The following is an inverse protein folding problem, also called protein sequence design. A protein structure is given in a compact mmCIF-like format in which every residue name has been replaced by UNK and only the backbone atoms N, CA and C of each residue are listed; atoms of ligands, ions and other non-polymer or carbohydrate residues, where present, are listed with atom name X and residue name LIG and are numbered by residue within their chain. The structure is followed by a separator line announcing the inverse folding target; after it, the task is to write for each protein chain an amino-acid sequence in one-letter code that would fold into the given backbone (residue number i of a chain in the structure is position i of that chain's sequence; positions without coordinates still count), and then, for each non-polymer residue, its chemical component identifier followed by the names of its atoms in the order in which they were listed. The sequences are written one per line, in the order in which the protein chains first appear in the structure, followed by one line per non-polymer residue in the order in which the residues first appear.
data_IF_614779654469
#
_entry.id   IF_614779654469
#
_cell.length_a   1.000
_cell.length_b   1.000
_cell.length_c   1.000
_cell.angle_alpha   90.00
_cell.angle_beta   90.00
_cell.angle_gamma   90.00
#
_symmetry.space_group_name_H-M   'P 1'
#
loop_
_entity.id
_entity.type
_entity.pdbx_description
1 polymer ?
#
# COMPACT_ATOMS: atom_id res chain seq x y z
N UNK A 1 1.44 -12.21 7.55
CA UNK A 1 1.02 -11.53 8.53
C UNK A 1 1.05 -12.49 10.03
N UNK A 2 0.27 -13.60 9.95
CA UNK A 2 0.03 -14.23 10.84
C UNK A 2 1.73 -14.66 11.24
N UNK A 3 2.80 -14.52 10.87
CA UNK A 3 3.73 -14.92 10.73
C UNK A 3 4.91 -13.96 11.58
N UNK A 4 3.80 -12.78 11.45
CA UNK A 4 4.73 -11.48 11.90
C UNK A 4 4.48 -10.93 13.08
N UNK A 5 2.87 -11.76 13.47
CA UNK A 5 2.15 -11.20 14.65
C UNK A 5 2.36 -12.42 15.98
N UNK A 6 2.59 -13.79 15.63
CA UNK A 6 2.09 -14.81 16.53
C UNK A 6 3.98 -14.84 16.75
N UNK A 7 5.30 -14.43 16.08
CA UNK A 7 6.33 -14.80 17.04
C UNK A 7 6.63 -13.54 18.25
N UNK A 8 6.03 -12.57 18.08
CA UNK A 8 5.76 -11.41 18.94
C UNK A 8 5.35 -11.52 19.76
N UNK A 9 4.10 -11.94 19.92
CA UNK A 9 3.01 -12.70 20.61
C UNK A 9 3.14 -13.57 21.94
N UNK A 10 4.21 -14.37 21.09
CA UNK A 10 4.77 -15.43 21.56
C UNK A 10 5.46 -14.98 22.94
N UNK A 11 6.34 -14.51 22.40
CA UNK A 11 7.83 -14.20 22.99
C UNK A 11 7.47 -12.96 24.26
N UNK A 12 6.69 -12.28 24.20
CA UNK A 12 5.78 -11.20 25.17
C UNK A 12 5.05 -12.34 26.39
N UNK A 13 4.72 -13.27 25.66
CA UNK A 13 3.87 -14.06 26.77
C UNK A 13 4.97 -15.01 27.67
N UNK A 14 5.77 -15.36 26.79
CA UNK A 14 7.28 -15.94 27.32
C UNK A 14 7.83 -15.34 28.31
N UNK A 15 7.73 -14.11 28.03
CA UNK A 15 8.16 -13.14 29.24
C UNK A 15 7.51 -12.55 30.37
N UNK A 16 6.04 -13.01 30.29
CA UNK A 16 5.30 -12.63 31.52
C UNK A 16 4.51 -13.61 31.33
N UNK A 17 4.59 -14.86 31.19
CA UNK A 17 4.10 -16.43 31.68
C UNK A 17 4.13 -16.28 33.14
N UNK A 18 5.02 -15.96 34.05
CA UNK A 18 5.45 -15.81 35.75
C UNK A 18 3.83 -15.31 36.09
N UNK A 19 4.01 -14.20 35.32
CA UNK A 19 2.53 -13.40 35.91
C UNK A 19 1.29 -13.33 35.93
N UNK A 20 0.75 -14.31 35.86
CA UNK A 20 -0.39 -14.44 35.94
C UNK A 20 -0.88 -16.47 35.85
N UNK A 21 -1.90 -16.95 36.49
CA UNK A 21 -2.63 -18.07 36.14
C UNK A 21 -3.09 -18.57 35.46
N UNK A 22 -3.26 -17.37 34.42
CA UNK A 22 -4.18 -17.97 32.72
C UNK A 22 -3.27 -18.03 31.99
N UNK A 23 -2.73 -19.01 31.18
CA UNK A 23 -1.97 -18.81 30.36
C UNK A 23 -2.26 -18.74 29.06
N UNK A 24 -3.81 -19.13 28.66
CA UNK A 24 -4.41 -18.94 27.50
C UNK A 24 -4.88 -17.57 27.58
N UNK A 25 -5.56 -16.94 28.01
CA UNK A 25 -6.22 -15.36 28.09
C UNK A 25 -4.98 -14.49 28.24
N UNK A 26 -3.74 -14.98 28.64
CA UNK A 26 -2.27 -14.18 28.02
C UNK A 26 -1.99 -14.34 26.86
N UNK A 27 -1.95 -15.70 26.43
CA UNK A 27 -1.65 -15.53 24.83
C UNK A 27 -2.40 -14.49 24.11
N UNK A 28 -4.04 -14.78 24.71
CA UNK A 28 -4.85 -14.34 23.27
C UNK A 28 -4.74 -12.79 23.18
N UNK A 29 -4.50 -12.45 24.45
CA UNK A 29 -4.11 -10.78 24.97
C UNK A 29 -2.77 -10.54 24.62
N UNK A 30 -1.65 -11.20 24.48
CA UNK A 30 -0.72 -10.63 23.75
C UNK A 30 -0.84 -10.58 22.06
N UNK A 31 -1.67 -11.46 21.69
CA UNK A 31 -1.79 -11.51 20.38
C UNK A 31 -2.90 -10.80 19.68
N UNK A 32 -3.56 -10.29 20.38
CA UNK A 32 -5.03 -9.08 20.69
C UNK A 32 -4.18 -7.84 20.48
N UNK A 33 -2.99 -7.65 21.33
CA UNK A 33 -2.57 -6.23 21.17
C UNK A 33 -1.49 -6.23 20.10
N UNK A 34 -0.32 -7.20 19.68
CA UNK A 34 0.39 -6.95 18.53
C UNK A 34 -0.39 -7.06 17.15
N UNK A 35 -1.72 -7.91 16.94
CA UNK A 35 -2.65 -7.97 16.38
C UNK A 35 -2.95 -6.58 15.61
N UNK A 36 -3.77 -5.93 17.01
CA UNK A 36 -4.63 -4.35 16.83
C UNK A 36 -3.20 -2.89 16.25
N UNK A 37 -2.22 -3.70 16.63
CA UNK A 37 -0.84 -2.21 16.45
C UNK A 37 -0.48 -2.98 14.70
N UNK A 38 -0.18 -4.30 14.44
CA UNK A 38 0.73 -3.77 13.45
C UNK A 38 0.30 -5.08 12.02
N UNK A 39 -1.26 -5.66 12.37
CA UNK A 39 -1.29 -6.38 11.29
C UNK A 39 -2.31 -5.87 10.20
N UNK A 40 -3.15 -4.83 10.59
CA UNK A 40 -3.28 -3.95 9.10
C UNK A 40 -2.03 -3.34 8.33
N UNK A 41 -1.06 -2.79 9.63
CA UNK A 41 0.17 -2.21 8.54
C UNK A 41 1.11 -3.59 7.87
N UNK A 42 0.86 -4.66 7.94
CA UNK A 42 1.42 -5.51 7.50
C UNK A 42 0.42 -5.59 5.88
N UNK A 43 -0.35 -5.46 6.37
CA UNK A 43 -1.41 -5.51 5.16
C UNK A 43 -1.35 -4.39 3.86
N UNK A 44 -0.95 -3.49 4.83
CA UNK A 44 -0.94 -2.07 3.49
C UNK A 44 0.56 -2.45 3.08
N UNK A 45 1.43 -2.66 3.82
CA UNK A 45 2.82 -3.18 2.96
C UNK A 45 2.72 -3.87 2.09
N UNK A 46 1.78 -5.26 2.47
CA UNK A 46 1.57 -6.14 1.19
C UNK A 46 0.87 -5.95 0.21
N UNK A 47 -0.05 -5.06 0.30
CA UNK A 47 -0.82 -4.67 -1.08
C UNK A 47 -0.05 -3.48 -1.86
N UNK A 48 1.03 -2.33 -1.07
CA UNK A 48 1.83 -1.82 -1.46
C UNK A 48 3.03 -2.45 -2.57
N UNK A 49 3.44 -3.96 -2.34
CA UNK A 49 4.35 -4.63 -2.65
C UNK A 49 3.59 -5.51 -4.08
N UNK A 50 1.96 -5.93 -3.72
CA UNK A 50 1.69 -6.42 -4.80
C UNK A 50 1.72 -5.49 -6.19
N UNK A 51 1.59 -4.12 -5.02
CA UNK A 51 0.89 -3.16 -6.54
C UNK A 51 2.41 -2.72 -7.64
N UNK A 52 3.34 -2.52 -6.59
CA UNK A 52 4.31 -2.39 -7.24
C UNK A 52 5.02 -3.42 -8.01
N UNK A 53 5.27 -5.15 -7.68
CA UNK A 53 4.94 -6.24 -8.81
C UNK A 53 4.09 -5.82 -10.15
N UNK A 54 3.03 -6.03 -9.86
CA UNK A 54 1.93 -5.45 -10.86
C UNK A 54 2.29 -5.08 -11.91
N UNK A 55 2.79 -3.39 -11.30
CA UNK A 55 3.16 -2.55 -12.67
C UNK A 55 4.12 -2.86 -13.37
N UNK A 56 5.39 -3.53 -12.63
CA UNK A 56 6.73 -3.64 -13.38
C UNK A 56 6.77 -5.48 -13.83
N UNK A 57 5.47 -6.20 -13.46
CA UNK A 57 5.81 -7.10 -14.32
C UNK A 57 4.68 -7.83 -14.88
N UNK A 58 4.43 -6.17 -15.86
CA UNK A 58 3.24 -6.55 -16.84
C UNK A 58 3.78 -7.44 -18.38
N UNK A 59 3.50 -8.55 -18.32
CA UNK A 59 3.48 -9.62 -19.25
C UNK A 59 2.02 -9.73 -19.94
N UNK A 60 2.06 -10.23 -20.45
CA UNK A 60 1.08 -9.74 -21.83
C UNK A 60 -0.59 -10.76 -21.37
N UNK A 61 -0.12 -11.15 -20.54
CA UNK A 61 -0.74 -12.53 -20.12
C UNK A 61 -1.53 -12.86 -18.96
N UNK A 62 -1.40 -12.15 -17.94
CA UNK A 62 -1.42 -12.35 -16.44
C UNK A 62 -3.52 -11.59 -16.41
N UNK A 63 -4.12 -12.15 -16.23
CA UNK A 63 -5.39 -11.53 -15.81
C UNK A 63 -5.47 -10.60 -14.76
N UNK A 64 -5.64 -9.14 -15.21
CA UNK A 64 -6.13 -7.90 -14.28
C UNK A 64 -6.66 -8.08 -13.36
N UNK A 65 -7.81 -8.78 -13.38
CA UNK A 65 -8.76 -8.77 -11.49
C UNK A 65 -8.13 -10.03 -10.89
N UNK A 66 -7.05 -11.12 -11.42
CA UNK A 66 -6.15 -12.28 -10.41
C UNK A 66 -5.20 -10.77 -9.86
N UNK A 67 -4.55 -10.19 -10.85
CA UNK A 67 -3.53 -9.05 -10.02
C UNK A 67 -4.31 -8.11 -8.83
N UNK A 68 -5.63 -7.64 -9.31
CA UNK A 68 -6.33 -7.18 -8.76
C UNK A 68 -6.94 -7.74 -7.16
N UNK A 69 -7.17 -8.71 -7.19
CA UNK A 69 -7.28 -9.76 -6.22
C UNK A 69 -6.55 -10.29 -5.10
N UNK A 70 -5.21 -10.10 -5.68
CA UNK A 70 -3.76 -10.18 -5.11
C UNK A 70 -3.32 -9.09 -4.36
N UNK A 71 -3.67 -7.95 -4.84
CA UNK A 71 -3.12 -6.90 -4.14
C UNK A 71 -4.14 -6.42 -3.11
N UNK A 72 -5.66 -6.41 -3.05
CA UNK A 72 -7.11 -6.21 -2.33
C UNK A 72 -6.39 -7.29 -1.07
N UNK A 73 -6.20 -8.86 -1.85
CA UNK A 73 -6.43 -9.88 -0.56
C UNK A 73 -5.31 -9.47 0.56
N UNK A 74 -4.36 -8.96 -0.17
CA UNK A 74 -2.86 -8.52 1.51
C UNK A 74 -3.55 -7.75 2.02
N UNK A 75 -4.45 -6.79 1.95
CA UNK A 75 -5.34 -5.70 2.66
C UNK A 75 -6.50 -6.59 3.45
N UNK A 76 -7.36 -7.60 2.61
CA UNK A 76 -7.90 -8.66 3.65
C UNK A 76 -7.46 -9.19 4.77
N UNK A 77 -6.46 -9.89 4.45
CA UNK A 77 -6.08 -10.64 5.45
C UNK A 77 -5.09 -9.88 6.79
N UNK A 78 -4.94 -8.60 6.42
CA UNK A 78 -4.36 -7.91 7.39
C UNK A 78 -5.61 -7.20 8.07
N UNK A 79 -6.93 -7.12 7.44
CA UNK A 79 -8.29 -6.90 8.43
C UNK A 79 -9.00 -7.66 9.01
N UNK A 80 -8.76 -8.80 8.70
CA UNK A 80 -9.24 -9.95 9.43
C UNK A 80 -8.13 -10.28 10.49
N UNK A 81 -6.99 -10.57 10.71
CA UNK A 81 -6.54 -10.68 11.49
C UNK A 81 -6.59 -9.39 12.76
N UNK A 82 -6.75 -7.97 12.17
CA UNK A 82 -6.74 -7.24 13.17
C UNK A 82 -8.01 -7.11 14.09
N UNK A 83 -9.31 -7.40 12.92
CA UNK A 83 -10.57 -7.94 13.45
C UNK A 83 -11.02 -8.65 14.85
N UNK A 84 -10.08 -9.92 14.07
CA UNK A 84 -9.92 -11.06 15.01
C UNK A 84 -9.18 -10.63 16.51
N UNK A 85 -7.85 -9.85 16.44
CA UNK A 85 -7.42 -9.26 17.12
C UNK A 85 -7.74 -8.61 18.15
N UNK A 86 -8.93 -7.63 17.62
CA UNK A 86 -9.64 -6.27 18.64
C UNK A 86 -10.80 -7.39 19.41
N UNK A 87 -11.47 -8.57 18.36
CA UNK A 87 -12.24 -9.15 19.65
C UNK A 87 -11.34 -10.07 20.48
N UNK A 88 -10.31 -10.12 20.74
CA UNK A 88 -9.79 -11.12 21.96
C UNK A 88 -8.72 -10.10 22.94
N UNK A 89 -8.85 -8.94 22.41
CA UNK A 89 -7.93 -8.09 22.92
C UNK A 89 -8.56 -7.42 24.58
N UNK A 90 -8.47 -8.11 25.80
CA UNK A 90 -8.65 -7.67 27.25
C UNK A 90 -8.26 -6.50 27.55
N UNK A 91 -8.85 -5.72 27.94
CA UNK A 91 -8.40 -4.35 28.29
C UNK A 91 -8.49 -4.93 30.13
N UNK A 92 -8.75 -5.46 30.44
CA UNK A 92 -8.79 -5.77 31.93
C UNK A 92 -7.35 -5.93 32.17
N UNK A 93 -6.37 -7.04 31.97
CA UNK A 93 -5.05 -7.42 32.22
C UNK A 93 -4.26 -6.80 31.48
N UNK A 94 -4.17 -5.12 31.33
CA UNK A 94 -3.35 -4.47 30.77
C UNK A 94 -2.75 -3.69 32.03
N UNK A 95 -2.96 -3.95 33.52
CA UNK A 95 -2.72 -3.18 34.89
C UNK A 95 -1.67 -3.51 35.10
N UNK A 96 -1.28 -4.73 35.13
CA UNK A 96 -0.55 -6.03 35.47
C UNK A 96 0.66 -6.58 34.63
N UNK A 97 0.78 -6.05 33.59
CA UNK A 97 1.57 -6.76 32.04
C UNK A 97 2.56 -5.46 31.54
N UNK A 98 4.03 -6.34 31.34
CA UNK A 98 5.23 -5.33 30.82
C UNK A 98 4.97 -5.91 29.52
N UNK A 99 4.47 -4.85 28.38
CA UNK A 99 4.79 -5.03 27.18
C UNK A 99 6.46 -4.15 27.02
N UNK A 100 6.99 -5.36 26.78
CA UNK A 100 8.66 -5.38 26.75
C UNK A 100 9.48 -6.70 26.24
N UNK A 101 9.89 -6.42 24.91
CA UNK A 101 10.63 -7.03 24.28
C UNK A 101 12.17 -7.24 24.19
N UNK A 102 13.51 -8.46 25.16
CA UNK A 102 14.38 -7.47 24.73
C UNK A 102 15.18 -7.52 23.25
N UNK A 103 16.10 -6.32 23.08
CA UNK A 103 16.75 -6.02 22.37
C UNK A 103 16.60 -7.00 21.25
N UNK A 104 17.43 -8.33 21.40
CA UNK A 104 17.64 -9.31 20.59
C UNK A 104 16.44 -10.33 20.15
N UNK A 105 15.50 -10.41 20.98
CA UNK A 105 14.10 -10.78 20.45
C UNK A 105 13.29 -9.73 19.78
N UNK A 106 13.35 -8.64 19.51
CA UNK A 106 12.82 -7.61 18.73
C UNK A 106 13.85 -7.36 17.55
N UNK A 107 15.11 -7.29 17.36
CA UNK A 107 15.71 -8.01 16.40
C UNK A 107 15.46 -8.80 15.35
N UNK A 108 14.67 -9.80 15.85
CA UNK A 108 14.88 -11.53 15.73
C UNK A 108 13.21 -11.60 14.85
N UNK A 109 12.67 -10.53 15.58
CA UNK A 109 10.87 -10.07 14.86
C UNK A 109 11.19 -9.54 13.65
N UNK A 110 11.73 -8.01 13.67
CA UNK A 110 12.32 -7.40 12.74
C UNK A 110 13.20 -8.16 11.35
N UNK A 111 13.98 -9.14 11.70
CA UNK A 111 14.63 -10.42 11.03
C UNK A 111 13.20 -11.37 10.51
N UNK A 112 12.37 -11.53 11.30
CA UNK A 112 11.20 -12.21 10.45
C UNK A 112 10.52 -11.28 9.43
N UNK A 113 10.06 -10.18 9.66
CA UNK A 113 9.27 -9.44 8.96
C UNK A 113 9.83 -9.08 7.82
N UNK A 114 11.45 -8.76 7.59
CA UNK A 114 11.76 -8.42 6.84
C UNK A 114 12.08 -9.49 5.37
N UNK A 115 12.50 -10.75 6.03
CA UNK A 115 12.31 -12.00 5.03
C UNK A 115 11.14 -12.33 4.72
N UNK A 116 9.77 -12.29 5.49
CA UNK A 116 8.21 -11.91 5.01
C UNK A 116 7.90 -10.91 3.87
N UNK A 117 8.77 -9.65 4.16
CA UNK A 117 8.84 -8.78 3.10
C UNK A 117 9.63 -9.41 1.86
N UNK A 118 10.74 -9.51 1.92
CA UNK A 118 11.62 -9.81 1.15
C UNK A 118 11.05 -11.50 -0.46
N UNK A 119 10.70 -12.04 0.63
CA UNK A 119 10.05 -13.19 0.19
C UNK A 119 8.03 -12.73 -0.66
N UNK A 120 7.73 -11.89 -0.46
CA UNK A 120 6.65 -11.21 -1.30
C UNK A 120 7.08 -10.40 -2.16
N UNK A 121 8.26 -9.62 -2.57
CA UNK A 121 8.77 -8.98 -3.27
C UNK A 121 9.08 -10.17 -4.08
N UNK A 122 10.09 -11.61 -3.81
CA UNK A 122 10.10 -12.30 -5.25
C UNK A 122 9.16 -12.76 -5.90
N UNK A 123 7.90 -13.28 -4.59
CA UNK A 123 6.98 -13.66 -5.37
C UNK A 123 6.05 -12.87 -6.68
N UNK A 124 6.12 -11.20 -5.95
CA UNK A 124 5.69 -10.16 -7.17
C UNK A 124 6.17 -9.92 -8.35
N UNK A 125 7.62 -10.70 -8.58
CA UNK A 125 8.68 -10.58 -9.16
C UNK A 125 9.40 -9.49 -8.86
N UNK A 126 9.63 -7.98 -7.87
CA UNK A 126 9.75 -6.98 -7.89
C UNK A 126 11.59 -7.50 -7.40
N UNK A 127 12.21 -6.43 -8.10
CA UNK A 127 13.78 -6.77 -8.28
C UNK A 127 14.03 -5.20 -7.06
N UNK A 128 14.96 -5.64 -6.13
CA UNK A 128 15.99 -4.54 -5.89
C UNK A 128 15.99 -3.90 -6.44
N UNK A 129 16.74 -3.44 -8.05
CA UNK A 129 16.91 -2.66 -8.85
C UNK A 129 15.08 -1.80 -8.96
N UNK A 130 14.44 -2.53 -9.06
CA UNK A 130 12.99 -1.94 -9.38
C UNK A 130 12.55 -0.67 -8.69
N UNK A 131 13.00 -1.33 -7.38
CA UNK A 131 12.53 -0.37 -5.88
C UNK A 131 13.13 0.92 -5.62
N UNK A 132 14.30 1.01 -6.76
CA UNK A 132 15.04 2.14 -7.23
C UNK A 132 14.06 2.84 -8.39
N UNK A 133 13.25 2.97 -9.01
CA UNK A 133 12.68 3.90 -9.82
C UNK A 133 12.14 4.67 -9.61
N UNK A 134 12.53 5.80 -9.75
CA UNK A 134 12.62 7.47 -9.29
C UNK A 134 12.89 7.31 -7.77
N UNK A 135 14.43 7.04 -7.68
CA UNK A 135 14.79 6.75 -6.21
C UNK A 135 15.36 7.83 -5.71
N UNK A 136 15.34 9.24 -6.79
CA UNK A 136 15.27 10.61 -5.84
C UNK A 136 14.00 11.02 -5.04
N UNK A 137 12.64 10.79 -5.31
CA UNK A 137 11.59 11.05 -4.41
C UNK A 137 11.95 10.35 -2.80
N UNK A 138 12.49 9.04 -3.29
CA UNK A 138 12.56 7.84 -1.99
C UNK A 138 13.66 8.79 -1.11
N UNK A 139 14.83 9.48 -1.62
CA UNK A 139 15.91 10.36 -1.20
C UNK A 139 14.70 11.57 -0.21
N UNK A 140 13.99 11.83 -0.94
CA UNK A 140 13.48 13.00 -0.36
C UNK A 140 12.71 12.73 0.61
N UNK A 141 11.64 11.34 0.56
CA UNK A 141 11.13 11.40 2.07
C UNK A 141 12.07 10.60 2.91
N UNK A 142 12.75 10.40 2.53
CA UNK A 142 13.99 9.97 3.96
C UNK A 142 14.22 11.09 4.70
N UNK A 143 14.77 12.41 3.81
CA UNK A 143 14.70 13.45 4.11
C UNK A 143 14.02 14.07 5.09
N UNK A 144 12.67 14.15 4.59
CA UNK A 144 11.13 14.55 5.07
C UNK A 144 10.80 14.12 6.30
N UNK A 145 11.38 12.72 6.37
CA UNK A 145 11.27 12.09 7.78
C UNK A 145 12.67 12.48 8.88
N UNK A 146 13.59 12.77 8.47
CA UNK A 146 14.65 13.42 9.48
C UNK A 146 14.33 14.89 9.88
N UNK A 147 13.90 15.69 8.83
CA UNK A 147 13.35 17.25 9.07
C UNK A 147 12.32 17.09 9.93
N UNK A 148 11.34 16.21 9.75
CA UNK A 148 9.64 16.42 10.39
C UNK A 148 10.46 15.84 11.98
N UNK A 149 10.90 14.75 11.45
CA UNK A 149 11.39 14.04 13.15
C UNK A 149 12.16 14.96 14.51
N UNK A 150 13.20 15.98 13.39
CA UNK A 150 13.70 16.99 14.08
C UNK A 150 12.62 17.75 14.92
N UNK A 151 11.90 18.20 13.80
CA UNK A 151 10.94 19.51 14.05
C UNK A 151 10.19 18.89 15.59
N UNK A 152 9.51 17.92 14.93
CA UNK A 152 8.64 17.31 16.32
C UNK A 152 9.48 17.22 17.31
N UNK A 153 10.85 17.40 17.64
CA UNK A 153 11.51 16.74 18.96
C UNK A 153 11.69 18.51 19.55
N UNK A 154 11.56 19.24 18.71
CA UNK A 154 11.48 20.67 18.91
C UNK A 154 10.06 21.24 20.38
N UNK A 155 9.21 20.56 19.98
CA UNK A 155 7.96 20.06 20.86
C UNK A 155 8.13 19.85 22.20
N UNK A 156 9.62 18.76 22.73
CA UNK A 156 9.63 18.18 24.28
C UNK A 156 8.93 17.18 23.91
N UNK A 157 8.64 16.84 22.69
CA UNK A 157 7.63 15.14 22.72
C UNK A 157 8.92 14.13 22.85
N UNK A 158 8.68 13.13 23.96
CA UNK A 158 9.38 11.59 23.48
C UNK A 158 9.97 11.21 21.91
N UNK A 159 11.43 11.27 21.66
CA UNK A 159 12.26 11.33 20.54
C UNK A 159 10.92 10.14 19.75
N UNK A 160 10.96 9.01 20.28
CA UNK A 160 10.39 7.75 19.81
C UNK A 160 9.17 8.07 18.93
N UNK A 161 8.18 9.02 20.07
CA UNK A 161 7.10 9.62 19.73
C UNK A 161 6.63 10.52 18.45
N UNK A 162 7.65 11.69 18.09
CA UNK A 162 7.85 12.51 17.22
C UNK A 162 8.36 11.47 15.67
N UNK A 163 9.20 10.35 15.91
CA UNK A 163 9.75 9.93 14.57
C UNK A 163 7.93 8.86 14.09
N UNK A 164 7.32 8.56 15.27
CA UNK A 164 6.03 7.94 14.72
C UNK A 164 5.17 8.44 13.82
N UNK A 165 5.15 9.84 14.62
CA UNK A 165 4.10 11.13 14.11
C UNK A 165 4.63 11.90 12.29
N UNK A 166 6.28 11.84 12.63
CA UNK A 166 6.88 12.06 11.17
C UNK A 166 6.58 11.05 10.39
N UNK A 167 6.77 9.86 10.76
CA UNK A 167 6.73 9.14 9.43
C UNK A 167 5.24 8.88 9.39
N UNK A 168 3.85 9.10 9.94
CA UNK A 168 2.86 9.47 9.29
C UNK A 168 2.61 10.37 8.70
N UNK A 169 3.45 11.45 8.89
CA UNK A 169 2.87 12.76 8.41
C UNK A 169 3.86 12.57 6.56
N UNK A 170 4.89 12.31 7.05
CA UNK A 170 5.88 12.01 5.87
C UNK A 170 4.97 11.15 4.59
N UNK A 171 4.83 9.85 5.02
CA UNK A 171 3.79 9.32 4.51
C UNK A 171 2.79 9.68 3.83
N UNK A 172 1.94 10.34 4.44
CA UNK A 172 0.49 11.44 3.85
C UNK A 172 1.11 12.42 2.86
N UNK A 173 2.11 13.28 3.17
CA UNK A 173 2.54 14.29 2.20
C UNK A 173 3.24 13.75 0.49
N UNK A 174 3.95 12.98 1.20
CA UNK A 174 4.85 11.62 0.01
C UNK A 174 3.19 11.17 -1.01
N UNK A 175 2.50 10.69 -0.51
CA UNK A 175 1.26 10.06 -1.45
C UNK A 175 0.26 11.16 -1.47
N UNK A 176 0.05 12.43 -1.03
CA UNK A 176 -0.15 13.25 -1.69
C UNK A 176 -0.13 13.87 -2.89
N UNK A 177 1.66 14.46 -2.51
CA UNK A 177 2.33 14.80 -3.64
C UNK A 177 2.42 13.59 -4.91
N UNK A 178 2.45 12.21 -4.40
CA UNK A 178 2.20 11.24 -6.09
C UNK A 178 0.85 11.35 -6.76
N UNK A 179 -0.17 11.41 -5.68
CA UNK A 179 -1.23 11.23 -6.81
C UNK A 179 -1.45 12.88 -6.94
N UNK A 180 -1.36 13.30 -6.80
CA UNK A 180 -1.08 15.58 -7.76
C UNK A 180 -0.27 15.18 -8.69
N UNK A 181 1.28 14.76 -8.40
CA UNK A 181 1.69 13.99 -9.71
C UNK A 181 0.85 13.03 -11.17
N UNK A 182 0.21 11.70 -10.77
CA UNK A 182 -0.54 11.12 -11.20
C UNK A 182 -1.71 11.54 -11.98
N UNK A 183 -2.63 12.78 -11.47
CA UNK A 183 -3.86 12.95 -12.02
C UNK A 183 -3.02 14.36 -13.27
N UNK A 184 -1.74 14.76 -12.56
CA UNK A 184 -1.16 15.86 -14.10
C UNK A 184 -0.64 15.47 -15.03
N UNK A 185 -0.58 13.48 -15.19
CA UNK A 185 -0.12 13.05 -16.41
C UNK A 185 -1.94 12.96 -16.96
N UNK A 186 -2.86 13.11 -16.72
CA UNK A 186 -4.01 12.57 -17.16
C UNK A 186 -4.87 11.81 -16.47
N UNK A 187 -4.31 11.11 -15.55
CA UNK A 187 -4.67 9.51 -14.50
C UNK A 187 -4.86 8.49 -15.49
N UNK A 188 -4.01 8.29 -16.31
CA UNK A 188 -4.41 7.05 -17.55
C UNK A 188 -3.22 5.79 -16.46
N UNK A 189 -3.99 4.52 -16.64
CA UNK A 189 -3.08 3.70 -15.86
C UNK A 189 -1.65 3.29 -16.51
N UNK A 190 -1.71 3.28 -17.59
CA UNK A 190 -0.51 3.16 -18.45
C UNK A 190 0.34 4.32 -18.69
N UNK A 191 0.42 5.51 -19.40
CA UNK A 191 0.63 6.71 -18.55
C UNK A 191 1.47 6.93 -17.46
N UNK A 192 0.65 7.02 -16.46
CA UNK A 192 1.36 6.65 -14.72
C UNK A 192 1.83 6.02 -14.14
N UNK A 193 2.06 4.50 -14.93
CA UNK A 193 2.67 4.01 -14.00
C UNK A 193 3.80 3.85 -13.14
N UNK A 194 4.50 5.25 -13.20
CA UNK A 194 5.64 5.39 -12.55
C UNK A 194 5.35 5.67 -11.19
N UNK A 195 4.46 7.24 -11.33
CA UNK A 195 3.25 7.79 -10.56
C UNK A 195 3.16 6.76 -9.23
N UNK A 196 1.96 6.08 -10.03
CA UNK A 196 1.56 4.54 -9.08
C UNK A 196 2.42 3.96 -8.22
N UNK A 197 3.54 3.58 -9.29
CA UNK A 197 4.50 2.87 -7.99
C UNK A 197 5.16 3.89 -6.86
N UNK A 198 5.54 4.93 -7.34
CA UNK A 198 6.33 6.04 -6.69
C UNK A 198 5.36 5.61 -5.00
N UNK A 199 3.69 6.02 -5.27
CA UNK A 199 2.80 6.30 -4.55
C UNK A 199 2.59 4.81 -3.67
N UNK A 200 2.82 3.56 -4.29
CA UNK A 200 2.90 2.42 -3.79
C UNK A 200 4.12 1.92 -2.80
N UNK A 201 5.42 2.29 -3.51
CA UNK A 201 6.74 2.47 -2.90
C UNK A 201 6.54 3.10 -1.17
N UNK A 202 5.73 4.46 -1.73
CA UNK A 202 5.67 5.56 -0.51
C UNK A 202 5.01 5.00 0.63
N UNK A 203 4.11 4.09 0.27
CA UNK A 203 2.95 3.25 1.18
C UNK A 203 3.57 2.29 1.98
N UNK A 204 4.64 1.89 1.16
CA UNK A 204 5.15 0.65 1.25
C UNK A 204 6.18 0.97 2.58
N UNK A 205 7.25 2.09 2.21
CA UNK A 205 8.51 2.32 3.17
C UNK A 205 7.56 3.02 4.35
N UNK A 206 6.70 3.61 4.11
CA UNK A 206 6.39 4.34 5.91
C UNK A 206 5.51 3.06 6.35
N UNK A 207 4.73 1.80 5.64
CA UNK A 207 4.20 1.00 6.53
C UNK A 207 5.31 0.30 7.31
N UNK A 208 6.37 0.06 6.72
CA UNK A 208 7.64 -0.84 6.88
C UNK A 208 8.29 0.07 8.31
N UNK A 209 8.46 1.05 8.34
CA UNK A 209 9.34 2.03 9.14
C UNK A 209 8.68 2.19 10.25
N UNK A 210 7.47 1.82 9.92
CA UNK A 210 6.29 1.85 11.13
C UNK A 210 6.56 0.64 12.09
N UNK A 211 6.58 -0.34 11.00
CA UNK A 211 6.31 -1.63 12.05
C UNK A 211 7.74 -1.99 12.74
N UNK A 212 9.29 -1.30 12.14
CA UNK A 212 10.33 -1.56 12.66
C UNK A 212 10.42 -0.97 13.95
N UNK A 213 9.31 0.71 13.72
CA UNK A 213 8.99 1.59 14.95
C UNK A 213 8.66 1.07 16.21
N UNK A 214 7.87 0.04 15.94
CA UNK A 214 6.92 -0.52 16.97
C UNK A 214 7.50 -1.25 17.47
N UNK A 215 8.94 -2.67 16.92
CA UNK A 215 9.53 -3.33 17.68
C UNK A 215 10.29 -2.65 18.85
N UNK A 216 11.07 -1.28 18.00
CA UNK A 216 12.16 -0.40 18.83
C UNK A 216 11.00 0.02 19.84
N UNK A 217 9.88 0.35 20.01
CA UNK A 217 9.28 0.59 21.05
C UNK A 217 9.14 -0.49 21.85
N UNK A 218 8.84 -1.77 22.05
CA UNK A 218 8.51 -2.55 22.51
C UNK A 218 9.62 -3.07 23.10
N UNK A 219 11.03 -2.93 22.41
CA UNK A 219 12.53 -2.66 23.64
C UNK A 219 12.54 -1.89 23.99
N UNK A 220 11.83 -0.73 24.27
CA UNK A 220 12.14 0.12 24.83
C UNK A 220 11.06 -0.02 25.87
N UNK A 221 10.32 -0.38 26.46
CA UNK A 221 9.26 -0.33 26.88
C UNK A 221 8.24 1.21 26.50
N UNK A 222 8.47 1.53 25.64
CA UNK A 222 7.41 2.91 24.97
C UNK A 222 6.92 2.71 24.15
N UNK A 223 5.52 1.47 24.06
CA UNK A 223 4.69 1.11 23.33
C UNK A 223 3.17 2.30 23.50
N UNK A 224 3.16 2.79 24.45
CA UNK A 224 2.59 3.78 24.91
C UNK A 224 2.25 4.75 24.08
N UNK A 225 3.54 5.33 24.31
CA UNK A 225 4.02 6.74 23.25
C UNK A 225 3.69 7.41 21.78
N UNK A 226 3.37 5.97 21.12
CA UNK A 226 2.67 5.75 19.86
C UNK A 226 1.51 5.94 19.08
N UNK A 227 0.35 5.93 19.97
CA UNK A 227 -0.74 5.44 19.87
C UNK A 227 -1.24 5.00 18.24
N UNK A 228 -0.51 3.26 18.62
CA UNK A 228 -0.29 2.12 17.46
C UNK A 228 -1.52 2.43 16.80
N UNK A 229 -2.67 2.19 17.37
CA UNK A 229 -4.62 2.48 16.86
C UNK A 229 -4.56 3.42 15.99
N UNK A 230 -4.54 4.17 16.36
CA UNK A 230 -5.16 5.72 15.57
C UNK A 230 -3.97 5.84 14.44
N UNK A 231 -2.69 5.42 14.20
CA UNK A 231 -1.67 5.64 13.29
C UNK A 231 -2.04 4.59 12.41
N UNK A 232 -2.38 3.14 12.98
CA UNK A 232 -2.51 2.08 12.24
C UNK A 232 -4.06 2.42 11.11
N UNK A 233 -4.84 3.00 11.78
CA UNK A 233 -5.94 3.50 11.35
C UNK A 233 -5.83 4.56 9.74
N UNK A 234 -4.98 5.38 10.25
CA UNK A 234 -4.51 6.65 9.23
C UNK A 234 -3.84 5.76 8.08
N UNK A 235 -2.99 4.78 8.51
CA UNK A 235 -2.02 4.30 6.91
C UNK A 235 -3.41 3.49 6.59
N UNK A 236 -4.27 2.68 7.01
CA UNK A 236 -5.47 2.34 6.50
C UNK A 236 -6.49 3.07 5.34
N UNK A 237 -6.72 3.75 5.77
CA UNK A 237 -8.00 5.19 4.99
C UNK A 237 -7.05 5.21 4.16
N UNK A 238 -5.70 5.69 4.19
CA UNK A 238 -4.75 6.33 2.93
C UNK A 238 -4.60 5.13 1.88
N UNK A 239 -4.47 3.28 2.42
CA UNK A 239 -4.10 3.51 1.48
C UNK A 239 -5.66 2.69 1.31
N UNK A 240 -6.75 2.76 1.53
CA UNK A 240 -8.14 2.09 1.02
C UNK A 240 -8.16 3.32 -0.03
N UNK A 241 -8.20 4.59 0.07
CA UNK A 241 -8.57 5.81 -0.70
C UNK A 241 -7.30 5.37 -1.80
N UNK A 242 -5.99 4.79 -1.23
CA UNK A 242 -5.09 4.80 -2.85
C UNK A 242 -5.59 3.48 -3.77
N UNK A 243 -5.99 2.58 -3.35
CA UNK A 243 -6.13 0.84 -3.82
C UNK A 243 -7.77 1.59 -4.57
N UNK A 244 -8.34 2.26 -3.90
CA UNK A 244 -9.83 2.38 -4.86
C UNK A 244 -9.71 3.41 -6.00
N UNK A 245 -8.40 4.56 -5.45
CA UNK A 245 -8.27 5.33 -7.05
C UNK A 245 -7.53 4.28 -7.91
N UNK A 246 -6.92 3.21 -7.65
CA UNK A 246 -6.16 2.76 -8.86
C UNK A 246 -7.33 1.81 -9.53
N UNK A 247 -8.03 1.18 -8.90
CA UNK A 247 -8.78 -0.18 -8.73
C UNK A 247 -10.38 0.56 -9.44
N UNK A 248 -10.52 1.23 -9.04
CA UNK A 248 -12.14 2.15 -9.12
C UNK A 248 -12.06 2.40 -10.64
N UNK A 249 -13.41 2.20 -11.11
CA UNK A 249 -13.31 2.94 -12.45
C UNK A 249 -13.38 4.13 -12.71
N UNK A 250 -12.86 5.05 -13.02
CA UNK A 250 -12.61 6.46 -12.92
C UNK A 250 -13.62 7.22 -13.36
N UNK A 251 -14.88 7.97 -13.54
CA UNK A 251 -15.74 8.53 -13.66
C UNK A 251 -15.13 9.56 -14.70
N UNK A 252 -14.48 10.77 -13.73
CA UNK A 252 -14.09 11.80 -14.85
C UNK A 252 -13.13 11.75 -16.08
N UNK A 253 -12.19 11.19 -15.47
CA UNK A 253 -11.26 10.86 -16.25
C UNK A 253 -11.53 9.91 -17.63
N UNK A 254 -12.45 8.43 -17.26
CA UNK A 254 -12.99 7.97 -18.04
C UNK A 254 -13.96 8.75 -18.74
N UNK A 255 -14.45 9.54 -18.82
CA UNK A 255 -15.68 10.88 -19.42
C UNK A 255 -15.08 11.65 -20.12
N UNK A 256 -13.46 12.09 -19.81
CA UNK A 256 -12.76 12.58 -20.56
C UNK A 256 -11.87 11.82 -21.56
N UNK A 257 -11.68 10.37 -21.33
CA UNK A 257 -11.27 9.01 -22.18
C UNK A 257 -12.33 8.68 -23.28
N UNK A 258 -13.61 8.21 -22.72
CA UNK A 258 -14.51 8.33 -23.68
C UNK A 258 -15.08 9.40 -24.48
N UNK A 259 -15.18 10.52 -24.36
CA UNK A 259 -14.97 12.10 -24.94
C UNK A 259 -14.28 12.21 -25.93
N UNK A 260 -13.04 11.92 -25.91
CA UNK A 260 -12.09 12.21 -26.62
C UNK A 260 -11.53 10.31 -27.66
N UNK A 261 -12.20 9.62 -26.92
CA UNK A 261 -12.49 8.34 -27.81
C UNK A 261 -12.99 8.17 -28.91
N UNK A 262 -14.45 9.02 -28.41
CA UNK A 262 -15.91 9.21 -29.10
C UNK A 262 -15.56 10.32 -30.79
N UNK A 263 -15.03 11.18 -29.94
CA UNK A 263 -14.19 12.44 -30.81
C UNK A 263 -13.55 11.75 -31.81
N UNK A 264 -12.22 10.62 -31.43
CA UNK A 264 -11.75 10.57 -32.79
C UNK A 264 -12.86 9.36 -33.17
N UNK A 265 -13.39 8.41 -32.98
CA UNK A 265 -14.39 6.99 -33.75
C UNK A 265 -15.20 8.29 -34.51
N UNK A 266 -15.38 9.27 -33.93
CA UNK A 266 -16.10 10.42 -35.20
C UNK A 266 -16.22 10.63 -36.09
N UNK A 267 -14.04 11.21 -35.63
CA UNK A 267 -13.78 11.66 -36.63
C UNK A 267 -13.29 10.62 -37.83
N UNK A 268 -13.04 9.35 -37.22
CA UNK A 268 -12.95 7.95 -38.30
C UNK A 268 -13.57 7.65 -38.93
N UNK A 269 -15.33 7.79 -38.17
CA UNK A 269 -16.22 7.49 -38.80
C UNK A 269 -16.81 8.34 -39.98
N UNK A 270 -16.61 9.65 -40.06
CA UNK A 270 -16.60 10.69 -40.96
C UNK A 270 -15.90 10.45 -42.06
N UNK A 271 -14.10 10.26 -41.60
CA UNK A 271 -13.33 9.91 -42.96
C UNK A 271 -14.10 8.65 -43.77
N UNK A 272 -14.24 7.39 -42.91
CA UNK A 272 -14.86 6.37 -43.72
C UNK A 272 -15.86 6.87 -44.82
N UNK A 273 -16.88 7.57 -43.95
CA UNK A 273 -18.04 7.81 -44.68
C UNK A 273 -17.86 8.46 -45.70
N UNK A 274 -16.90 9.43 -46.19
CA UNK A 274 -16.30 10.12 -47.55
C UNK A 274 -15.57 9.12 -48.43
N UNK A 275 -15.15 8.02 -48.08
CA UNK A 275 -13.99 7.05 -48.59
C UNK A 275 -15.70 6.31 -49.08
N UNK A 276 -16.62 5.78 -48.64
CA UNK A 276 -17.56 5.28 -49.41
C UNK A 276 -18.50 5.82 -50.24
N UNK A 277 -18.69 7.26 -50.06
CA UNK A 277 -18.99 8.13 -50.88
C UNK A 277 -18.65 8.09 -52.40
N UNK A 278 -17.42 8.12 -52.36
CA UNK A 278 -16.37 8.22 -53.63
C UNK A 278 -16.16 7.18 -54.09
N UNK A 279 -16.14 6.00 -53.27
CA UNK A 279 -15.85 4.15 -53.88
C UNK A 279 -17.41 4.43 -54.73
N UNK A 280 -18.95 4.96 -53.92
CA UNK A 280 -19.98 4.52 -54.92
C UNK A 280 -19.94 5.53 -56.20
N UNK A 281 -19.78 6.78 -56.23
CA UNK A 281 -19.40 7.98 -56.93
C UNK A 281 -18.28 6.92 -58.73
N UNK A 282 -17.47 6.31 -57.99
CA UNK A 282 -16.57 5.84 -58.91
C UNK A 282 -17.03 4.53 -59.26
N UNK A 283 -17.77 3.67 -59.09
CA UNK A 283 -18.17 2.56 -59.11
C UNK A 283 -19.73 2.85 -60.12
N UNK A 284 -20.60 4.02 -59.73
CA UNK A 284 -21.58 4.28 -60.58
C UNK A 284 -20.83 5.07 -62.03
N UNK A 285 -19.88 5.54 -62.33
CA UNK A 285 -19.29 6.44 -62.95
C UNK A 285 -18.72 4.97 -64.00
N UNK A 286 -18.33 3.87 -63.19
CA UNK A 286 -17.87 2.74 -64.36
C UNK A 286 -18.86 1.95 -64.84
N UNK A 287 -19.90 1.50 -63.56
CA UNK A 287 -21.04 0.91 -64.47
C UNK A 287 -21.91 1.81 -65.31
N UNK A 288 -21.93 3.27 -65.25
CA UNK A 288 -22.54 4.34 -66.74
C UNK A 288 -21.71 3.54 -67.84
N UNK A 289 -20.62 4.08 -67.88
CA UNK A 289 -19.56 3.55 -69.14
C UNK A 289 -19.67 1.83 -69.52
N UNK A 290 -19.72 1.47 -68.39
CA UNK A 290 -19.83 -0.07 -69.01
C UNK A 290 -21.22 -0.56 -69.70
N UNK A 291 -22.17 0.60 -69.79
CA UNK A 291 -23.76 0.29 -70.11
C UNK A 291 -23.72 1.09 -71.74
N UNK A 292 -22.77 1.88 -71.81
CA UNK A 292 -22.55 2.39 -73.49
C UNK A 292 -21.61 1.54 -74.22
N UNK A 293 -21.45 0.83 -74.04
CA UNK A 293 -20.46 -0.70 -74.87
C UNK A 293 -21.52 -1.68 -74.92
#
# INVERSE_FOLDING_TARGET
MLLAVAPASRLLFDNNRRLTKLPKQLLLHFFGKVGLDIALIMGVSGTAIAMMGSLMNDQSGVDAYFQATYVIGTLFFGAVITGLSYCINYPELKASLIYQLSVRQSLAVIGVVTTLVGLQMVLTGLNFGDFWTAGWLLLWQLLALAVWSLLASVSGKPALRCLIEANVATTFVFLALGIVFWFSEGGDYLASRINIFVVARTLFVGSFIHIVIYYVALARNETEAGDYKLNTWHFAEATSFFVFLVLAPVGLTEFSRESKDQAALQAQHEAQQEEIVELKRRIESLSSQSKDL
#
